data_IF_463847522911
#
_entry.id   IF_463847522911
#
_cell.length_a   1.000
_cell.length_b   1.000
_cell.length_c   1.000
_cell.angle_alpha   90.00
_cell.angle_beta   90.00
_cell.angle_gamma   90.00
#
_symmetry.space_group_name_H-M   'P 1'
#
loop_
_entity.id
_entity.type
_entity.pdbx_description
1 polymer ?
#
# COMPACT_ATOMS: atom_id res chain seq x y z
N UNK A 1 5.72 -34.48 -39.18
CA UNK A 1 6.21 -33.80 -38.10
C UNK A 1 5.80 -32.41 -38.96
N UNK A 2 5.90 -32.17 -37.42
CA UNK A 2 5.02 -30.39 -37.79
C UNK A 2 5.92 -29.78 -36.25
N UNK A 3 6.60 -28.78 -36.66
CA UNK A 3 7.68 -27.86 -36.03
C UNK A 3 6.81 -26.87 -35.63
N UNK A 4 6.46 -26.78 -34.03
CA UNK A 4 5.85 -25.54 -33.26
C UNK A 4 6.89 -24.76 -33.42
N UNK A 5 6.49 -24.08 -33.95
CA UNK A 5 7.25 -22.46 -33.37
C UNK A 5 7.22 -21.67 -32.21
N UNK A 6 8.29 -21.72 -31.03
CA UNK A 6 7.61 -21.48 -29.49
C UNK A 6 8.14 -20.22 -30.10
N UNK A 7 6.66 -18.92 -29.82
CA UNK A 7 6.89 -17.56 -29.71
C UNK A 7 7.51 -17.56 -28.62
N UNK A 8 8.59 -17.13 -28.68
CA UNK A 8 9.63 -16.58 -27.43
C UNK A 8 9.01 -15.37 -27.28
N UNK A 9 8.30 -15.38 -26.25
CA UNK A 9 7.57 -13.30 -25.96
C UNK A 9 8.88 -12.81 -24.65
N UNK A 10 10.12 -12.34 -25.31
CA UNK A 10 10.83 -11.85 -24.38
C UNK A 10 10.10 -10.50 -23.76
N UNK A 11 9.51 -11.07 -22.01
CA UNK A 11 9.00 -9.87 -21.37
C UNK A 11 10.50 -9.00 -20.60
N UNK A 12 10.10 -7.97 -21.37
CA UNK A 12 10.83 -6.86 -20.46
C UNK A 12 10.23 -6.64 -19.31
N UNK A 13 10.97 -6.39 -18.31
CA UNK A 13 10.76 -6.64 -17.11
C UNK A 13 9.87 -4.98 -16.50
N UNK A 14 9.32 -4.83 -16.29
CA UNK A 14 8.05 -3.78 -15.90
C UNK A 14 8.76 -2.58 -15.12
N UNK A 15 9.26 -1.73 -15.36
CA UNK A 15 9.51 -0.48 -14.66
C UNK A 15 8.89 -0.48 -13.54
N UNK A 16 9.48 -0.30 -12.45
CA UNK A 16 8.58 -0.03 -11.09
C UNK A 16 9.04 1.38 -11.05
N UNK A 17 7.90 2.09 -9.93
CA UNK A 17 7.85 3.49 -9.56
C UNK A 17 7.55 3.23 -8.25
N UNK A 18 7.69 4.37 -7.58
CA UNK A 18 7.27 4.40 -6.07
C UNK A 18 5.67 5.12 -6.53
N UNK A 19 4.91 4.56 -5.18
CA UNK A 19 3.54 5.21 -4.90
C UNK A 19 3.41 5.70 -3.88
N UNK A 20 2.85 6.21 -3.24
CA UNK A 20 2.09 6.70 -2.11
C UNK A 20 0.41 6.28 -1.76
N UNK A 21 0.33 5.22 -1.20
CA UNK A 21 -0.93 4.37 -0.62
C UNK A 21 -1.40 5.04 0.58
N UNK A 22 -2.83 5.68 0.97
CA UNK A 22 -3.17 5.89 1.95
C UNK A 22 -4.64 4.84 2.30
N UNK A 23 -4.31 4.09 3.23
CA UNK A 23 -5.23 3.28 3.56
C UNK A 23 -6.04 4.09 4.77
N UNK A 24 -7.40 4.66 4.13
CA UNK A 24 -7.98 4.84 5.12
C UNK A 24 -8.83 4.07 6.03
N UNK A 25 -8.94 3.93 7.40
CA UNK A 25 -9.97 2.96 8.38
C UNK A 25 -10.78 3.83 9.84
N UNK A 26 -11.37 3.15 10.08
CA UNK A 26 -12.24 3.14 11.44
C UNK A 26 -11.75 2.14 12.75
N UNK A 27 -11.74 2.55 13.18
CA UNK A 27 -11.72 1.43 14.61
C UNK A 27 -12.43 1.92 15.41
N UNK A 28 -14.32 1.38 15.29
CA UNK A 28 -15.75 1.50 15.84
C UNK A 28 -15.06 1.12 17.53
N UNK A 29 -14.63 -0.02 17.81
CA UNK A 29 -14.21 -0.27 19.57
C UNK A 29 -13.86 0.96 20.25
N UNK A 30 -12.59 1.36 19.38
CA UNK A 30 -11.90 2.59 20.33
C UNK A 30 -13.00 3.84 20.09
N UNK A 31 -13.36 3.92 19.00
CA UNK A 31 -14.61 5.01 18.60
C UNK A 31 -15.53 5.04 19.96
N UNK A 32 -15.63 3.69 20.29
CA UNK A 32 -17.44 4.09 21.08
C UNK A 32 -16.67 4.15 22.61
N UNK A 33 -15.86 3.90 22.39
CA UNK A 33 -14.82 4.56 24.23
C UNK A 33 -14.47 5.78 24.29
N UNK A 34 -13.72 6.61 23.60
CA UNK A 34 -12.96 7.63 22.88
C UNK A 34 -14.03 8.86 22.54
N UNK A 35 -15.08 8.37 22.17
CA UNK A 35 -15.77 9.36 20.89
C UNK A 35 -15.38 9.30 19.57
N UNK A 36 -16.50 9.14 18.63
CA UNK A 36 -16.19 9.69 17.47
C UNK A 36 -15.63 10.39 16.69
N UNK A 37 -14.81 9.96 15.81
CA UNK A 37 -14.23 10.49 14.95
C UNK A 37 -15.16 11.35 13.74
N UNK A 38 -14.78 12.53 13.18
CA UNK A 38 -15.47 13.27 11.98
C UNK A 38 -14.75 12.54 10.60
N UNK A 39 -13.36 12.31 10.84
CA UNK A 39 -12.72 11.91 9.73
C UNK A 39 -12.31 10.71 10.20
N UNK A 40 -11.76 9.48 9.35
CA UNK A 40 -11.21 8.41 9.01
C UNK A 40 -9.70 8.56 9.56
N UNK A 41 -9.40 7.34 10.87
CA UNK A 41 -7.61 7.17 10.25
C UNK A 41 -7.21 7.24 8.88
N UNK A 42 -5.92 7.19 9.27
CA UNK A 42 -5.03 6.97 7.50
C UNK A 42 -3.99 6.53 8.45
N UNK A 43 -3.22 5.57 7.11
CA UNK A 43 -1.99 5.29 7.19
C UNK A 43 -1.21 5.19 5.92
N UNK A 44 -0.02 5.79 5.76
CA UNK A 44 0.27 5.87 4.42
C UNK A 44 1.92 5.02 3.92
N UNK A 45 1.13 4.28 3.00
CA UNK A 45 2.71 3.55 2.89
C UNK A 45 3.47 3.97 1.31
N UNK A 46 4.50 4.12 1.40
CA UNK A 46 5.66 3.87 -0.01
C UNK A 46 5.75 2.95 -0.48
N UNK A 47 4.92 2.58 -1.66
CA UNK A 47 5.01 1.23 -2.32
C UNK A 47 6.06 1.54 -3.72
N UNK A 48 7.23 0.33 -3.67
CA UNK A 48 7.38 0.44 -5.12
C UNK A 48 7.14 -0.76 -5.95
N UNK A 49 5.91 -0.40 -7.11
CA UNK A 49 5.40 -1.44 -7.85
C UNK A 49 5.45 -1.18 -9.11
N UNK A 50 5.02 -1.87 -10.15
CA UNK A 50 5.03 -1.40 -11.45
C UNK A 50 3.69 -0.86 -11.91
N UNK A 51 2.35 -1.16 -11.25
CA UNK A 51 1.17 -0.45 -10.96
C UNK A 51 0.67 0.33 -10.01
N UNK A 52 -0.35 0.92 -10.13
CA UNK A 52 -0.79 1.80 -8.79
C UNK A 52 -1.75 0.29 -7.91
N UNK A 53 -2.81 -0.66 -9.02
CA UNK A 53 -3.32 -1.82 -8.26
C UNK A 53 -2.16 -2.73 -7.60
N UNK A 54 -1.15 -2.74 -8.06
CA UNK A 54 0.07 -4.13 -7.37
C UNK A 54 0.49 -3.00 -5.85
N UNK A 55 0.54 -1.29 -6.12
CA UNK A 55 0.77 -0.82 -4.87
C UNK A 55 -0.10 -0.72 -4.07
N UNK A 56 -1.65 -0.89 -4.39
CA UNK A 56 -2.59 -0.79 -3.68
C UNK A 56 -2.76 -2.09 -2.46
N UNK A 57 -2.45 -3.80 -3.51
CA UNK A 57 -2.52 -4.70 -2.65
C UNK A 57 -1.30 -4.62 -2.17
N UNK A 58 -0.61 -4.29 -2.04
CA UNK A 58 1.15 -4.93 -1.04
C UNK A 58 0.72 -3.73 -0.05
N UNK A 59 0.30 -2.60 -0.12
CA UNK A 59 -0.42 -2.06 1.02
C UNK A 59 -1.35 -2.33 2.35
N UNK A 60 -2.30 -2.90 1.52
CA UNK A 60 -3.42 -3.56 2.08
C UNK A 60 -2.41 -4.70 3.06
N UNK A 61 -1.69 -6.05 2.07
CA UNK A 61 -1.49 -7.01 3.03
C UNK A 61 -0.51 -6.34 3.95
N UNK A 62 0.52 -5.11 3.65
CA UNK A 62 1.28 -4.62 4.76
C UNK A 62 0.15 -4.16 6.18
N UNK A 63 -0.53 -3.83 5.77
CA UNK A 63 -1.80 -2.67 6.62
C UNK A 63 -2.35 -4.20 7.50
N UNK A 64 -2.95 -5.44 7.03
CA UNK A 64 -3.46 -6.44 7.69
C UNK A 64 -2.43 -6.85 8.05
N UNK A 65 -1.03 -6.97 8.08
CA UNK A 65 0.09 -7.99 8.94
C UNK A 65 0.42 -6.86 9.93
N UNK A 66 0.23 -5.72 9.81
CA UNK A 66 0.32 -4.92 11.24
C UNK A 66 -0.60 -5.35 12.18
N UNK A 67 -2.03 -5.17 11.73
CA UNK A 67 -3.26 -5.14 12.64
C UNK A 67 -3.09 -6.50 13.23
N UNK A 68 -2.94 -7.83 12.56
CA UNK A 68 -2.59 -8.89 13.47
C UNK A 68 -1.09 -8.89 14.24
N UNK A 69 -0.19 -8.41 13.85
CA UNK A 69 0.93 -7.80 15.09
C UNK A 69 0.32 -6.67 15.98
N UNK A 70 -0.82 -6.27 15.80
CA UNK A 70 -1.29 -5.40 16.66
C UNK A 70 -1.92 -5.76 18.56
N UNK A 71 -1.29 -5.22 19.44
CA UNK A 71 -1.36 -5.83 20.82
C UNK A 71 -2.71 -5.35 21.24
N UNK A 72 -3.54 -3.86 20.51
CA UNK A 72 -4.39 -3.39 21.43
C UNK A 72 -5.83 -3.93 20.78
N UNK A 73 -6.02 -5.13 20.04
CA UNK A 73 -7.30 -5.77 20.18
C UNK A 73 -8.03 -4.39 19.56
N UNK A 74 -8.12 -3.84 19.06
CA UNK A 74 -8.74 -3.15 18.39
C UNK A 74 -9.04 -3.32 17.09
N UNK A 75 -10.50 -3.41 16.50
CA UNK A 75 -10.55 -3.91 14.99
C UNK A 75 -10.73 -3.16 14.00
N UNK A 76 -10.08 -3.10 13.25
CA UNK A 76 -9.75 -1.63 12.23
C UNK A 76 -11.00 -2.39 10.76
N UNK A 77 -11.14 -1.29 10.40
CA UNK A 77 -12.53 -1.21 8.78
C UNK A 77 -11.76 -0.50 7.91
N UNK A 78 -11.13 -0.81 6.91
CA UNK A 78 -10.95 -0.37 5.83
C UNK A 78 -12.12 0.52 5.12
N UNK A 79 -12.53 1.97 4.89
CA UNK A 79 -13.12 2.57 4.45
C UNK A 79 -12.95 3.14 3.21
N UNK A 80 -11.42 2.80 2.70
CA UNK A 80 -10.87 3.55 1.23
C UNK A 80 -9.55 3.64 1.39
N UNK A 81 -9.00 3.84 -0.22
CA UNK A 81 -7.63 3.32 -0.65
C UNK A 81 -7.63 5.16 -1.05
N UNK A 82 -6.76 5.78 -1.17
CA UNK A 82 -6.00 6.98 -1.75
C UNK A 82 -4.65 6.48 -2.35
N UNK A 83 -4.64 6.65 -3.50
CA UNK A 83 -3.01 6.57 -4.08
C UNK A 83 -2.72 7.70 -5.31
N UNK A 84 -1.15 8.29 -4.92
CA UNK A 84 -0.53 8.91 -6.04
C UNK A 84 0.46 8.45 -6.28
N UNK A 85 1.58 9.31 -6.88
CA UNK A 85 2.75 8.74 -7.19
C UNK A 85 3.71 9.51 -6.23
N UNK A 86 4.56 8.61 -5.90
CA UNK A 86 5.30 9.28 -4.61
C UNK A 86 6.32 10.51 -5.10
N UNK A 87 6.79 11.37 -4.47
CA UNK A 87 7.41 12.42 -4.90
C UNK A 87 8.56 11.43 -4.32
N UNK A 88 9.91 11.98 -5.59
CA UNK A 88 11.56 12.15 -5.30
C UNK A 88 11.84 11.85 -4.12
N UNK A 89 12.35 10.81 -3.25
CA UNK A 89 13.01 11.30 -2.11
C UNK A 89 13.85 12.14 -1.89
N UNK A 90 13.89 13.41 -0.90
CA UNK A 90 15.29 14.02 -0.46
C UNK A 90 16.11 13.28 -0.59
N UNK A 91 17.60 13.46 -1.48
CA UNK A 91 18.76 13.13 -1.06
C UNK A 91 18.90 13.98 -0.19
N UNK A 92 19.51 12.68 0.86
CA UNK A 92 19.83 12.84 2.41
C UNK A 92 21.18 14.17 2.04
N UNK A 93 21.37 14.83 2.52
CA UNK A 93 22.79 15.75 2.25
C UNK A 93 23.79 14.90 2.81
N UNK A 94 24.81 14.67 1.88
CA UNK A 94 25.74 14.01 3.05
C UNK A 94 26.93 14.29 3.21
N UNK A 95 27.07 15.89 3.65
CA UNK A 95 28.07 17.02 3.68
C UNK A 95 27.98 18.05 4.70
N UNK A 96 27.21 17.47 5.52
CA UNK A 96 27.33 18.03 6.99
C UNK A 96 28.14 17.84 8.00
#
# INVERSE_FOLDING_TARGET
MSISRATNVIAFPARKRAWLVRILYREPTYELNSGPRREPYCWTYRITAETEDRAIAQALEEFRLMERHSSVGWVRVITGTEVSPAPPQPVPDRDR
#
